data_IF_159150704048
#
_entry.id   IF_159150704048
#
_cell.length_a   1.000
_cell.length_b   1.000
_cell.length_c   1.000
_cell.angle_alpha   90.00
_cell.angle_beta   90.00
_cell.angle_gamma   90.00
#
_symmetry.space_group_name_H-M   'P 1'
#
loop_
_entity.id
_entity.type
_entity.pdbx_description
1 polymer ?
#
# COMPACT_ATOMS: atom_id res chain seq x y z
N UNK A 1 16.11 8.48 16.09
CA UNK A 1 16.28 7.53 15.80
C UNK A 1 16.67 7.23 17.44
N UNK A 2 17.12 7.71 18.04
CA UNK A 2 17.42 6.51 19.55
C UNK A 2 15.69 6.56 20.73
N UNK A 3 14.79 7.31 20.36
CA UNK A 3 13.76 7.00 20.60
C UNK A 3 13.08 5.64 20.25
N UNK A 4 13.04 5.58 18.45
CA UNK A 4 12.81 4.47 18.08
C UNK A 4 13.07 3.24 17.91
N UNK A 5 14.70 3.12 18.83
CA UNK A 5 15.06 1.59 19.18
C UNK A 5 14.78 1.52 20.58
N UNK A 6 14.30 2.73 21.56
CA UNK A 6 14.33 2.46 23.00
C UNK A 6 12.83 2.01 23.05
N UNK A 7 11.61 1.76 22.02
CA UNK A 7 10.66 1.93 21.72
C UNK A 7 10.41 0.09 21.57
N UNK A 8 11.29 0.25 20.20
CA UNK A 8 11.43 -0.90 19.60
C UNK A 8 12.05 -2.43 19.68
N UNK A 9 13.01 -1.63 20.06
CA UNK A 9 14.75 -2.38 20.54
C UNK A 9 15.44 -2.71 19.30
N UNK A 10 16.42 -3.25 18.82
CA UNK A 10 17.26 -3.07 17.68
C UNK A 10 16.83 -3.39 16.65
N UNK A 11 17.00 -3.15 15.61
CA UNK A 11 16.37 -3.55 13.85
C UNK A 11 16.81 -5.51 13.67
N UNK A 12 16.13 -5.71 13.05
CA UNK A 12 17.15 -7.52 12.45
C UNK A 12 17.81 -6.66 11.50
N UNK A 13 18.48 -5.64 11.10
CA UNK A 13 18.78 -5.47 9.80
C UNK A 13 18.87 -3.22 9.34
N UNK A 14 20.05 -3.16 8.97
CA UNK A 14 20.03 -1.87 8.66
C UNK A 14 20.62 -1.92 7.22
N UNK A 15 20.39 -0.66 6.37
CA UNK A 15 21.47 0.00 5.20
C UNK A 15 21.28 1.36 5.35
N UNK A 16 22.22 1.78 4.56
CA UNK A 16 23.51 2.99 4.86
C UNK A 16 22.85 3.52 3.74
N UNK A 17 22.19 2.96 3.07
CA UNK A 17 21.64 3.34 1.61
C UNK A 17 23.20 4.15 0.71
N UNK A 18 23.84 3.26 0.75
CA UNK A 18 25.12 3.68 0.46
C UNK A 18 25.86 5.10 0.77
N UNK A 19 25.45 5.68 1.61
CA UNK A 19 25.55 6.96 2.40
C UNK A 19 26.63 6.66 3.50
N UNK A 20 27.60 8.15 3.27
CA UNK A 20 28.76 7.98 4.03
C UNK A 20 27.84 8.74 5.85
N UNK A 21 26.68 8.38 5.77
CA UNK A 21 26.17 9.28 6.61
C UNK A 21 26.19 8.54 8.09
N UNK A 22 26.79 9.11 9.23
CA UNK A 22 26.90 8.48 10.54
C UNK A 22 25.74 7.37 11.18
N UNK A 23 24.65 7.04 10.40
CA UNK A 23 23.54 6.84 10.72
C UNK A 23 22.88 6.37 9.49
N UNK A 24 22.37 4.62 9.86
CA UNK A 24 21.62 4.14 8.83
C UNK A 24 20.66 4.77 8.49
N UNK A 25 19.94 4.49 7.10
CA UNK A 25 18.58 5.05 6.42
C UNK A 25 17.80 4.63 6.56
N UNK A 26 17.76 2.99 6.52
CA UNK A 26 16.29 1.95 6.71
C UNK A 26 16.86 1.00 7.83
N UNK A 27 16.07 0.89 8.31
CA UNK A 27 15.96 0.05 9.51
C UNK A 27 14.44 -0.97 9.57
N UNK A 28 15.35 -2.47 9.40
CA UNK A 28 14.08 -3.38 9.51
C UNK A 28 13.58 -3.75 10.00
N UNK A 29 12.24 -4.24 10.35
CA UNK A 29 12.10 -5.23 11.80
C UNK A 29 11.45 -6.23 11.17
N UNK A 30 11.69 -7.54 10.31
CA UNK A 30 11.40 -8.23 9.49
C UNK A 30 10.00 -9.54 9.78
N UNK A 31 9.10 -9.45 9.39
CA UNK A 31 8.88 -9.08 7.80
C UNK A 31 7.89 -7.87 8.13
N UNK A 32 7.58 -7.27 9.08
CA UNK A 32 6.68 -6.62 9.21
C UNK A 32 6.64 -5.45 9.25
N UNK A 33 7.45 -4.64 9.28
CA UNK A 33 8.07 -2.92 9.71
C UNK A 33 9.32 -2.48 9.01
N UNK A 34 9.37 -1.57 8.32
CA UNK A 34 10.88 -1.23 7.71
C UNK A 34 9.94 0.43 8.31
N UNK A 35 11.61 1.21 8.70
CA UNK A 35 11.71 2.73 9.14
C UNK A 35 12.48 3.40 8.63
N UNK A 36 12.46 4.39 7.61
CA UNK A 36 13.12 5.18 6.69
C UNK A 36 13.28 6.36 7.76
N UNK A 37 14.66 7.09 7.64
CA UNK A 37 15.17 8.67 8.13
C UNK A 37 15.74 9.07 6.87
N UNK A 38 15.93 10.49 7.59
CA UNK A 38 16.13 11.51 6.34
C UNK A 38 17.94 11.45 6.25
N UNK A 39 18.33 11.46 4.99
CA UNK A 39 19.44 11.39 5.46
C UNK A 39 21.07 12.47 5.83
N UNK A 40 20.16 13.39 6.19
CA UNK A 40 20.64 14.59 6.13
C UNK A 40 20.24 15.08 7.96
N UNK A 41 21.20 15.44 8.91
CA UNK A 41 20.53 16.10 10.35
C UNK A 41 19.30 17.17 10.28
N UNK A 42 18.56 16.65 11.59
CA UNK A 42 18.71 16.03 12.61
C UNK A 42 17.82 14.24 12.21
N UNK A 43 18.30 13.76 10.85
CA UNK A 43 18.37 12.41 10.83
C UNK A 43 16.55 11.98 10.79
N UNK A 44 15.65 13.08 10.55
CA UNK A 44 14.42 12.91 10.89
C UNK A 44 13.36 11.42 10.23
N UNK A 45 12.42 10.97 10.96
CA UNK A 45 11.63 9.78 10.97
C UNK A 45 10.95 10.35 9.37
N UNK A 46 11.32 9.72 8.06
CA UNK A 46 10.56 10.09 6.77
C UNK A 46 9.24 9.25 6.68
N UNK A 47 9.64 7.59 6.64
CA UNK A 47 8.42 7.16 6.28
C UNK A 47 8.77 5.76 7.17
N UNK A 48 7.41 5.22 7.52
CA UNK A 48 7.14 4.05 8.39
C UNK A 48 6.48 3.23 7.10
N UNK A 49 6.73 2.06 6.92
CA UNK A 49 6.51 0.80 5.70
C UNK A 49 5.77 0.04 6.79
N UNK A 50 4.92 -0.55 6.36
CA UNK A 50 4.26 -1.98 6.61
C UNK A 50 4.67 -2.96 5.15
N UNK A 51 5.27 -3.92 5.12
CA UNK A 51 5.31 -4.13 3.73
C UNK A 51 4.26 -5.24 3.22
N UNK A 52 4.60 -5.88 4.75
CA UNK A 52 3.24 -7.16 4.70
C UNK A 52 2.80 -7.13 6.00
N UNK A 53 1.61 -7.55 5.55
CA UNK A 53 0.48 -7.94 7.13
C UNK A 53 0.53 -9.60 6.98
N UNK A 54 -0.25 -9.74 8.14
CA UNK A 54 -0.51 -10.92 8.77
C UNK A 54 -1.29 -12.24 7.63
N UNK A 55 -0.68 -12.84 7.77
CA UNK A 55 -1.36 -14.10 7.36
C UNK A 55 -3.09 -14.35 7.57
N UNK A 56 -3.69 -14.98 7.12
CA UNK A 56 -5.78 -14.57 7.21
C UNK A 56 -6.04 -15.50 8.69
N UNK A 57 -5.12 -16.43 9.19
CA UNK A 57 -5.71 -16.96 10.28
C UNK A 57 -5.01 -16.22 11.64
N UNK A 58 -4.00 -15.12 10.86
CA UNK A 58 -3.54 -14.78 12.41
C UNK A 58 -3.99 -13.30 13.06
N UNK A 59 -4.52 -13.54 14.37
CA UNK A 59 -5.33 -12.41 14.97
C UNK A 59 -4.03 -11.25 15.90
N UNK A 60 -3.02 -12.03 15.69
CA UNK A 60 -1.80 -11.02 16.43
C UNK A 60 -0.62 -11.29 15.21
N UNK A 61 0.34 -10.15 15.75
CA UNK A 61 2.31 -10.17 15.17
C UNK A 61 2.53 -9.59 15.66
N UNK A 62 3.86 -10.23 15.99
CA UNK A 62 4.98 -9.24 16.41
C UNK A 62 6.09 -8.65 15.98
N UNK A 63 5.93 -7.34 16.26
CA UNK A 63 6.72 -6.43 15.39
C UNK A 63 7.99 -5.71 16.35
N UNK A 64 8.61 -6.50 16.70
CA UNK A 64 9.91 -6.06 17.53
C UNK A 64 9.74 -6.42 18.84
N UNK A 65 9.44 -5.21 19.67
CA UNK A 65 8.65 -5.40 21.23
C UNK A 65 7.53 -5.43 21.19
N UNK A 66 6.67 -5.16 20.05
CA UNK A 66 5.20 -4.81 19.87
C UNK A 66 4.40 -6.20 19.63
N UNK A 67 3.40 -6.22 20.22
CA UNK A 67 2.49 -7.03 20.14
C UNK A 67 1.16 -6.35 18.95
N UNK A 68 0.74 -6.52 17.86
CA UNK A 68 -0.18 -5.69 17.34
C UNK A 68 -1.41 -6.58 16.51
N UNK A 69 -2.84 -6.60 17.01
CA UNK A 69 -3.47 -7.07 16.77
C UNK A 69 -3.99 -6.67 15.46
N UNK A 70 -4.18 -8.08 14.23
CA UNK A 70 -4.73 -7.67 12.95
C UNK A 70 -5.53 -6.95 12.74
N UNK A 71 -6.81 -7.20 13.42
CA UNK A 71 -8.44 -6.92 13.07
C UNK A 71 -8.94 -7.37 12.17
N UNK A 72 -8.28 -8.57 11.92
CA UNK A 72 -8.63 -9.69 10.53
C UNK A 72 -8.15 -8.71 9.21
N UNK A 73 -7.12 -7.70 9.13
CA UNK A 73 -6.62 -7.42 7.74
C UNK A 73 -5.23 -8.28 7.45
N UNK A 74 -5.08 -8.57 5.96
CA UNK A 74 -3.99 -9.72 6.00
C UNK A 74 -4.16 -9.50 3.86
N UNK A 75 -2.87 -9.70 4.06
CA UNK A 75 -2.49 -9.33 2.79
C UNK A 75 -3.09 -9.74 1.52
N UNK A 76 -3.88 -10.87 1.36
CA UNK A 76 -4.75 -11.17 0.51
C UNK A 76 -5.87 -10.26 0.36
N UNK A 77 -5.89 -9.39 0.87
CA UNK A 77 -7.44 -8.38 0.96
C UNK A 77 -7.12 -7.35 -0.29
N UNK A 78 -8.55 -7.51 -0.85
CA UNK A 78 -8.52 -6.56 -2.08
C UNK A 78 -8.86 -5.43 -1.31
N UNK A 79 -8.14 -4.16 -2.26
CA UNK A 79 -8.19 -2.51 -2.26
C UNK A 79 -9.76 -2.49 -1.80
N UNK A 80 -10.66 -2.55 -2.77
CA UNK A 80 -12.32 -2.37 -1.99
C UNK A 80 -12.43 -3.01 -0.90
N UNK A 81 -12.08 -4.22 -0.34
CA UNK A 81 -12.64 -4.93 1.02
C UNK A 81 -11.64 -4.14 2.24
N UNK A 82 -10.83 -3.42 1.77
CA UNK A 82 -10.06 -2.41 3.28
C UNK A 82 -11.03 -1.25 3.28
N UNK A 83 -11.45 -0.48 2.22
CA UNK A 83 -12.34 0.05 1.78
C UNK A 83 -13.99 0.46 2.79
N UNK A 84 -14.30 -0.98 2.49
CA UNK A 84 -15.39 -1.13 3.43
C UNK A 84 -15.30 -1.40 4.63
N UNK A 85 -13.97 -0.91 5.37
CA UNK A 85 -13.90 -1.49 6.58
C UNK A 85 -14.37 -0.10 7.40
N UNK A 86 -14.52 -0.10 8.31
CA UNK A 86 -15.44 1.42 9.52
C UNK A 86 -13.80 1.39 10.10
N UNK A 87 -12.49 1.88 9.50
CA UNK A 87 -11.58 2.28 10.24
C UNK A 87 -10.96 3.59 9.98
N UNK A 88 -11.59 4.23 9.31
CA UNK A 88 -11.12 5.48 8.35
C UNK A 88 -11.55 7.18 9.25
N UNK A 89 -12.38 6.62 10.43
CA UNK A 89 -13.16 7.17 11.39
C UNK A 89 -13.66 8.78 10.01
N UNK A 90 -12.85 9.77 10.17
CA UNK A 90 -13.79 11.29 9.54
C UNK A 90 -12.10 11.99 8.65
N UNK A 91 -11.22 10.58 8.22
CA UNK A 91 -10.27 11.19 7.35
C UNK A 91 -10.96 11.05 5.60
N UNK A 92 -10.18 12.29 4.93
CA UNK A 92 -10.68 12.16 3.77
C UNK A 92 -9.93 11.19 2.82
N UNK A 93 -10.53 10.12 2.22
CA UNK A 93 -10.01 9.11 1.60
C UNK A 93 -9.89 9.82 0.14
N UNK A 94 -8.80 9.20 -0.94
CA UNK A 94 -9.23 9.29 -1.94
C UNK A 94 -8.05 8.23 -2.59
N UNK A 95 -8.84 7.54 -3.51
CA UNK A 95 -8.05 6.33 -4.11
C UNK A 95 -7.76 6.52 -5.54
N UNK A 96 -6.54 6.19 -5.64
CA UNK A 96 -5.83 6.65 -6.64
C UNK A 96 -5.64 4.86 -7.56
N UNK A 97 -5.67 5.18 -9.01
CA UNK A 97 -5.16 4.34 -10.00
C UNK A 97 -4.42 4.67 -10.80
N UNK A 98 -3.34 4.28 -11.40
CA UNK A 98 -2.15 4.41 -12.36
C UNK A 98 -1.97 3.32 -13.40
N UNK A 99 -2.04 3.37 -14.60
CA UNK A 99 -1.73 2.49 -15.22
C UNK A 99 0.07 2.54 -15.96
N UNK A 100 0.50 2.02 -15.65
CA UNK A 100 2.20 1.60 -15.96
C UNK A 100 2.78 0.95 -15.66
N UNK A 101 4.02 0.76 -15.82
CA UNK A 101 4.96 -0.72 -15.65
C UNK A 101 5.25 -1.30 -14.11
N UNK A 102 4.46 -0.51 -13.30
CA UNK A 102 3.71 -1.84 -12.21
C UNK A 102 2.56 -0.80 -12.26
N UNK A 103 1.30 -1.48 -12.44
CA UNK A 103 -0.23 -1.03 -12.55
C UNK A 103 -0.24 -0.78 -10.69
N UNK A 104 -0.37 0.07 -10.87
CA UNK A 104 -0.71 0.32 -9.26
C UNK A 104 -2.10 0.55 -8.60
N UNK A 105 -3.19 0.80 -7.74
CA UNK A 105 -4.09 0.89 -7.23
C UNK A 105 -3.69 1.32 -5.75
N UNK A 106 -3.87 2.46 -5.02
CA UNK A 106 -3.86 3.11 -3.53
C UNK A 106 -5.17 3.52 -3.19
N UNK A 107 -4.91 3.64 -1.70
CA UNK A 107 -5.90 4.29 -0.94
C UNK A 107 -5.04 5.47 -0.16
N UNK A 108 -5.29 6.87 -0.50
CA UNK A 108 -4.10 7.52 0.36
C UNK A 108 -5.70 8.84 1.59
N UNK A 109 -4.86 8.93 2.83
CA UNK A 109 -5.39 9.63 3.81
C UNK A 109 -4.37 10.84 3.67
N UNK A 110 -4.20 11.38 4.55
CA UNK A 110 -3.90 13.02 4.83
C UNK A 110 -2.47 12.10 5.23
N UNK A 111 -1.85 11.01 5.68
CA UNK A 111 -0.87 10.63 5.83
C UNK A 111 -0.36 9.29 5.91
N UNK A 112 -1.68 8.48 5.54
CA UNK A 112 -1.25 6.95 4.98
C UNK A 112 -1.75 6.79 3.76
N UNK A 113 -0.73 5.90 3.42
CA UNK A 113 -1.03 5.11 1.78
C UNK A 113 -0.79 4.18 1.92
N UNK A 114 -2.29 2.94 1.30
CA UNK A 114 -1.93 1.72 1.22
C UNK A 114 -1.66 1.18 -0.39
N UNK A 115 -0.71 0.46 -0.60
CA UNK A 115 -0.46 0.19 -1.87
C UNK A 115 -0.42 -0.95 -1.93
N UNK A 116 -1.25 -1.41 -3.73
CA UNK A 116 -1.59 -2.85 -4.19
C UNK A 116 -0.95 -2.58 -5.45
N UNK A 117 -0.14 -3.86 -6.20
CA UNK A 117 0.28 -3.90 -7.37
C UNK A 117 -0.47 -5.20 -7.97
N UNK A 118 -0.22 -5.32 -9.46
CA UNK A 118 -1.04 -5.94 -10.28
C UNK A 118 -0.04 -6.72 -10.59
N UNK A 119 0.13 -8.40 -10.58
CA UNK A 119 1.34 -8.86 -11.86
C UNK A 119 1.39 -8.99 -12.86
N UNK A 120 2.88 -9.27 -13.39
CA UNK A 120 3.01 -9.32 -15.07
C UNK A 120 1.45 -9.81 -15.48
N UNK A 121 1.40 -10.74 -15.52
CA UNK A 121 -0.04 -11.93 -15.92
C UNK A 121 -0.65 -11.34 -15.26
N UNK A 122 -1.10 -10.65 -14.73
CA UNK A 122 -2.43 -10.43 -14.30
C UNK A 122 -2.66 -8.72 -14.91
N UNK A 123 -1.78 -7.91 -15.44
CA UNK A 123 -1.93 -6.86 -16.41
C UNK A 123 -2.23 -7.86 -17.82
N UNK A 124 -1.54 -8.41 -18.33
CA UNK A 124 -1.68 -8.95 -19.47
C UNK A 124 -3.10 -9.33 -19.79
N UNK A 125 -3.40 -9.92 -18.37
CA UNK A 125 -5.35 -10.64 -18.42
C UNK A 125 -6.25 -9.23 -18.78
N UNK A 126 -5.89 -8.26 -18.07
CA UNK A 126 -6.62 -6.93 -17.85
C UNK A 126 -6.28 -6.19 -19.22
N UNK A 127 -5.76 -6.09 -19.81
CA UNK A 127 -4.97 -5.74 -21.14
C UNK A 127 -5.74 -6.29 -22.10
N UNK A 128 -5.81 -7.34 -22.64
CA UNK A 128 -6.55 -8.56 -23.56
C UNK A 128 -7.74 -8.12 -23.64
N UNK A 129 -8.27 -8.50 -21.73
CA UNK A 129 -9.80 -7.80 -22.10
C UNK A 129 -10.35 -6.49 -22.23
N UNK A 130 -9.48 -5.68 -21.78
CA UNK A 130 -9.77 -4.15 -22.35
C UNK A 130 -9.84 -3.92 -23.77
N UNK A 131 -9.00 -4.51 -24.92
CA UNK A 131 -9.01 -4.63 -26.02
C UNK A 131 -10.50 -5.31 -26.74
N UNK A 132 -11.00 -6.18 -25.84
CA UNK A 132 -12.75 -6.44 -25.87
C UNK A 132 -13.44 -5.15 -25.88
N UNK A 133 -12.95 -4.38 -25.42
CA UNK A 133 -13.73 -2.74 -25.25
C UNK A 133 -14.81 -2.34 -23.76
N UNK A 134 -14.35 -2.73 -22.81
CA UNK A 134 -14.46 -3.08 -21.57
C UNK A 134 -15.14 -1.67 -20.86
N UNK A 135 -16.03 -1.37 -20.54
CA UNK A 135 -16.70 -0.36 -19.69
C UNK A 135 -15.61 -0.07 -18.63
N UNK A 136 -15.95 1.16 -18.32
CA UNK A 136 -14.73 1.68 -16.96
C UNK A 136 -15.21 0.92 -16.32
N UNK A 137 -16.43 0.93 -15.49
CA UNK A 137 -16.61 0.25 -14.64
C UNK A 137 -16.10 -1.24 -14.70
N UNK A 138 -16.40 -1.85 -15.76
CA UNK A 138 -15.98 -3.46 -15.91
C UNK A 138 -14.56 -3.68 -16.08
N UNK A 139 -13.86 -2.19 -16.49
CA UNK A 139 -12.07 -2.58 -15.71
C UNK A 139 -11.92 -2.19 -14.90
N UNK A 140 -12.60 -1.35 -14.03
CA UNK A 140 -12.38 -0.77 -12.33
C UNK A 140 -12.52 -2.05 -11.75
N UNK A 141 -13.72 -2.53 -11.97
CA UNK A 141 -13.77 -3.75 -11.33
C UNK A 141 -12.66 -5.09 -11.17
N UNK A 142 -12.35 -5.40 -12.74
CA UNK A 142 -11.80 -6.09 -12.91
C UNK A 142 -10.23 -5.95 -12.89
N UNK A 143 -9.82 -4.76 -12.46
CA UNK A 143 -8.30 -3.92 -12.01
C UNK A 143 -8.43 -4.71 -10.34
N UNK A 144 -9.41 -3.81 -10.12
CA UNK A 144 -9.61 -4.51 -8.22
C UNK A 144 -9.60 -6.06 -7.69
N UNK A 145 -10.01 -7.02 -8.55
CA UNK A 145 -9.84 -8.31 -8.56
C UNK A 145 -8.70 -8.68 -8.68
N UNK A 146 -7.59 -7.86 -9.67
CA UNK A 146 -6.53 -8.53 -10.15
C UNK A 146 -4.72 -7.95 -9.88
N UNK A 147 -5.46 -6.97 -8.79
CA UNK A 147 -4.45 -6.22 -8.05
C UNK A 147 -4.50 -7.01 -6.36
N UNK A 148 -3.50 -8.22 -6.90
CA UNK A 148 -4.07 -9.45 -5.36
C UNK A 148 -2.69 -9.20 -5.02
N UNK A 149 -1.62 -8.39 -5.36
CA UNK A 149 -0.43 -8.34 -5.09
C UNK A 149 -0.31 -6.81 -3.75
N UNK A 150 -0.29 -7.14 -2.48
CA UNK A 150 -0.37 -5.87 -1.43
C UNK A 150 1.25 -5.73 -1.24
N UNK A 151 1.22 -4.47 -1.60
CA UNK A 151 2.66 -3.81 -1.68
C UNK A 151 3.21 -3.39 -0.25
N UNK A 152 2.39 -2.77 0.52
CA UNK A 152 2.48 -1.96 1.84
C UNK A 152 1.74 -1.06 2.45
N UNK A 153 1.70 -0.73 3.09
CA UNK A 153 0.88 0.41 4.37
C UNK A 153 2.41 1.42 4.42
N UNK A 154 2.47 2.83 4.19
CA UNK A 154 3.18 3.76 4.23
C UNK A 154 2.48 4.86 4.94
N UNK A 155 3.07 5.27 6.24
CA UNK A 155 3.03 6.17 6.75
C UNK A 155 4.20 7.46 6.28
N UNK A 156 3.51 8.58 5.78
CA UNK A 156 4.34 9.74 5.28
C UNK A 156 3.61 11.07 5.72
N UNK A 157 4.03 12.15 5.03
CA UNK A 157 3.67 13.46 5.74
C UNK A 157 2.88 14.00 4.04
N UNK A 158 3.22 13.12 3.04
CA UNK A 158 2.18 13.50 1.65
C UNK A 158 1.63 12.48 1.01
N UNK A 159 1.73 11.42 1.82
CA UNK A 159 0.95 10.05 0.75
C UNK A 159 0.96 10.03 -0.72
N UNK A 160 -0.01 11.69 -1.01
CA UNK A 160 -0.28 11.36 -2.95
C UNK A 160 0.88 12.11 -3.26
N UNK A 161 1.59 12.95 -2.52
CA UNK A 161 2.89 13.70 -3.56
C UNK A 161 4.14 12.37 -3.83
N UNK A 162 4.05 11.70 -2.69
CA UNK A 162 5.21 10.59 -2.79
C UNK A 162 4.67 9.12 -4.30
N UNK A 163 3.34 9.82 -4.65
CA UNK A 163 3.26 8.63 -5.76
C UNK A 163 4.17 8.62 -7.24
N UNK A 164 4.64 7.28 -7.56
CA UNK A 164 5.31 7.24 -8.28
C UNK A 164 4.76 6.44 -9.61
N UNK A 165 4.82 6.52 -10.76
CA UNK A 165 5.13 7.95 -11.43
C UNK A 165 3.92 9.24 -10.71
N UNK A 166 4.91 10.05 -11.06
CA UNK A 166 4.01 11.70 -10.61
C UNK A 166 2.79 12.08 -11.62
N UNK A 167 2.64 11.08 -12.77
CA UNK A 167 1.52 11.67 -13.41
C UNK A 167 1.04 10.11 -14.13
N UNK A 168 -0.39 9.93 -14.93
CA UNK A 168 -1.18 9.11 -14.93
C UNK A 168 -2.10 8.66 -14.09
N UNK A 169 -2.14 9.10 -13.15
CA UNK A 169 -2.93 9.08 -11.77
C UNK A 169 -4.52 9.38 -12.47
N UNK A 170 -5.62 8.52 -11.92
CA UNK A 170 -6.93 8.62 -12.12
C UNK A 170 -7.14 8.55 -10.24
N UNK A 171 -7.97 9.56 -9.54
CA UNK A 171 -8.27 9.95 -8.61
C UNK A 171 -10.17 9.62 -8.19
N UNK A 172 -10.37 9.08 -7.32
CA UNK A 172 -11.65 8.65 -6.91
C UNK A 172 -12.10 9.07 -5.83
N UNK A 173 -13.18 9.24 -4.80
CA UNK A 173 -13.19 9.21 -3.61
C UNK A 173 -13.92 7.73 -3.83
N UNK A 174 -13.86 7.52 -2.11
CA UNK A 174 -14.08 5.79 -1.75
C UNK A 174 -15.44 5.39 -2.46
N UNK A 175 -16.65 6.17 -2.50
CA UNK A 175 -17.78 5.89 -2.91
C UNK A 175 -17.66 5.82 -4.17
N UNK A 176 -17.25 6.48 -5.00
CA UNK A 176 -16.83 6.52 -6.35
C UNK A 176 -16.21 5.05 -7.13
N UNK A 177 -15.10 4.78 -6.33
CA UNK A 177 -14.30 3.78 -6.27
C UNK A 177 -15.39 2.67 -6.68
N UNK A 178 -15.89 1.86 -4.66
CA UNK A 178 -16.70 1.00 -4.40
C UNK A 178 -17.63 0.70 -5.63
N UNK A 179 -18.78 2.31 -5.77
CA UNK A 179 -19.46 1.71 -7.09
C UNK A 179 -18.88 1.35 -8.51
N UNK A 180 -18.02 1.66 -8.79
CA UNK A 180 -17.15 1.50 -10.17
C UNK A 180 -16.77 -0.21 -9.59
N UNK A 181 -15.79 -0.54 -8.55
CA UNK A 181 -15.78 -1.99 -8.34
C UNK A 181 -16.50 -2.98 -7.80
N UNK A 182 -17.78 -2.51 -7.89
CA UNK A 182 -19.12 -3.57 -7.48
C UNK A 182 -19.82 -3.82 -8.92
N UNK A 183 -18.82 -3.68 -9.95
CA UNK A 183 -19.86 -3.74 -11.59
C UNK A 183 -19.08 -4.89 -12.27
N UNK A 184 -19.46 -6.50 -11.88
CA UNK A 184 -18.70 -7.36 -12.39
C UNK A 184 -20.11 -7.75 -13.67
N UNK A 185 -19.63 -7.09 -14.91
CA UNK A 185 -19.96 -7.13 -16.35
C UNK A 185 -19.32 -9.06 -16.41
N UNK A 186 -20.33 -9.91 -16.66
CA UNK A 186 -19.58 -10.94 -16.98
C UNK A 186 -19.69 -10.84 -18.20
N UNK A 187 -17.96 -10.92 -18.67
CA UNK A 187 -17.31 -11.16 -20.28
C UNK A 187 -17.75 -12.62 -20.77
N UNK A 188 -18.81 -12.65 -21.29
CA UNK A 188 -19.20 -13.25 -22.46
C UNK A 188 -17.66 -13.86 -23.62
N UNK A 189 -17.54 -15.07 -23.43
CA UNK A 189 -16.13 -15.75 -24.39
C UNK A 189 -16.78 -15.25 -25.54
#
# INVERSE_FOLDING_TARGET
MREVSELLGPPDGWMDGGSEAPVPLLWGYRPFLEIRFESEPPYLLQTIKVPQLAPPDKKYIHIARLRIATDGFHDQMRLSDFLRRDIWGDDEIVVGSCAGGNPVVDICTANTRLVWSMSAGSEEILARQSEGGLSKAAYMARRDQLSDGFFGIYSALSPQLDRVPQDGWENFSADQYLALAAHIETVVK
#
